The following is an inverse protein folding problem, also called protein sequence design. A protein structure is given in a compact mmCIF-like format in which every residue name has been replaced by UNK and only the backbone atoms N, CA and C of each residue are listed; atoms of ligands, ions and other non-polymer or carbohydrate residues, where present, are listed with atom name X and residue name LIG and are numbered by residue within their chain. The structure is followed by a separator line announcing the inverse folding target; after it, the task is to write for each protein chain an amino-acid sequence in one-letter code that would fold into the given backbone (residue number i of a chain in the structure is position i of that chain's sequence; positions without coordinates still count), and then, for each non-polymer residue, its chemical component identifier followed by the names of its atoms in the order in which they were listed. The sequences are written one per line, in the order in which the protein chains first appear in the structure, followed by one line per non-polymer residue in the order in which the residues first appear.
data_IF_224260306529
#
_entry.id   IF_224260306529
#
_cell.length_a   1.000
_cell.length_b   1.000
_cell.length_c   1.000
_cell.angle_alpha   90.00
_cell.angle_beta   90.00
_cell.angle_gamma   90.00
#
_symmetry.space_group_name_H-M   'P 1'
#
loop_
_entity.id
_entity.type
_entity.pdbx_description
1 polymer ?
#
# COMPACT_ATOMS: atom_id res chain seq x y z
N UNK A 1 47.58 -0.79 31.90
CA UNK A 1 46.02 -1.04 32.50
C UNK A 1 46.78 -2.41 32.80
N UNK A 2 46.19 -2.91 33.97
CA UNK A 2 45.88 -4.53 34.50
C UNK A 2 44.77 -5.06 34.27
N UNK A 3 44.74 -5.89 33.45
CA UNK A 3 43.69 -6.62 32.91
C UNK A 3 42.81 -7.05 33.99
N UNK A 4 41.70 -7.33 34.36
CA UNK A 4 40.36 -7.95 35.58
C UNK A 4 39.91 -8.72 34.94
N UNK A 5 39.57 -9.97 35.34
CA UNK A 5 38.40 -10.67 35.05
C UNK A 5 36.93 -9.85 34.96
N UNK A 6 36.06 -10.78 34.03
CA UNK A 6 34.82 -9.58 33.92
C UNK A 6 34.16 -9.88 35.33
N UNK A 7 33.47 -8.83 35.74
CA UNK A 7 32.65 -9.18 36.48
C UNK A 7 31.32 -9.76 36.17
N UNK A 8 30.65 -10.61 36.56
CA UNK A 8 29.31 -10.86 36.26
C UNK A 8 28.03 -9.25 36.66
N UNK A 9 27.87 -9.06 37.79
CA UNK A 9 27.27 -7.68 37.46
C UNK A 9 27.73 -6.88 36.39
N UNK A 10 28.83 -6.57 35.41
CA UNK A 10 29.26 -6.07 34.67
C UNK A 10 28.36 -6.96 33.05
N UNK A 11 28.30 -7.81 33.17
CA UNK A 11 28.13 -8.82 31.88
C UNK A 11 26.53 -9.17 31.66
N UNK A 12 26.36 -8.97 32.98
CA UNK A 12 24.49 -9.12 33.20
C UNK A 12 23.71 -8.38 32.88
N UNK A 13 23.78 -6.94 32.26
CA UNK A 13 22.95 -6.06 31.84
C UNK A 13 23.03 -6.32 30.44
N UNK A 14 24.69 -6.94 29.75
CA UNK A 14 24.53 -7.30 28.49
C UNK A 14 23.94 -8.35 27.67
N UNK A 15 23.65 -9.68 29.01
CA UNK A 15 23.08 -10.53 28.59
C UNK A 15 21.56 -9.80 28.26
N UNK A 16 21.06 -9.80 27.44
CA UNK A 16 19.77 -9.78 26.87
C UNK A 16 18.54 -10.94 27.09
N UNK A 17 18.69 -12.21 28.52
CA UNK A 17 18.03 -13.10 28.21
C UNK A 17 16.56 -12.73 29.34
N UNK A 18 15.79 -12.92 28.43
CA UNK A 18 14.54 -12.98 29.34
C UNK A 18 13.72 -14.57 29.21
N UNK A 19 13.15 -14.98 30.19
CA UNK A 19 12.41 -16.01 30.02
C UNK A 19 11.61 -16.32 28.88
N UNK A 20 11.68 -17.39 28.05
CA UNK A 20 10.76 -17.37 26.57
C UNK A 20 8.99 -17.42 27.24
N UNK A 21 8.14 -15.96 26.83
CA UNK A 21 7.21 -16.33 26.20
C UNK A 21 6.22 -17.12 25.72
N UNK A 22 5.20 -17.82 25.91
CA UNK A 22 4.45 -18.70 25.18
C UNK A 22 2.97 -18.08 24.62
N UNK A 23 2.54 -17.78 23.28
CA UNK A 23 3.74 -19.06 22.15
C UNK A 23 5.12 -18.46 21.98
N UNK A 24 5.76 -19.05 21.43
CA UNK A 24 7.62 -18.16 21.18
C UNK A 24 7.26 -17.71 20.19
N UNK A 25 7.82 -16.47 20.33
CA UNK A 25 7.78 -15.58 19.21
C UNK A 25 8.76 -16.07 17.99
N UNK A 26 8.22 -15.56 17.01
CA UNK A 26 8.73 -15.43 15.51
C UNK A 26 10.02 -15.01 15.51
N UNK A 27 11.18 -15.54 15.88
CA UNK A 27 12.57 -15.11 15.92
C UNK A 27 13.00 -14.54 14.71
N UNK A 28 12.45 -15.25 13.61
CA UNK A 28 13.24 -14.35 11.93
C UNK A 28 12.08 -13.08 12.35
N UNK A 29 11.35 -13.10 12.36
CA UNK A 29 10.38 -11.82 12.37
C UNK A 29 10.86 -10.56 13.46
N UNK A 30 11.13 -10.97 14.73
CA UNK A 30 12.04 -10.41 15.77
C UNK A 30 13.03 -9.71 15.29
N UNK A 31 13.89 -9.81 14.22
CA UNK A 31 15.02 -9.79 14.25
C UNK A 31 14.80 -8.71 12.80
N UNK A 32 13.77 -8.58 11.97
CA UNK A 32 13.68 -8.00 10.81
C UNK A 32 13.70 -6.20 11.69
N UNK A 33 14.48 -5.84 11.38
CA UNK A 33 14.86 -4.10 11.54
C UNK A 33 14.57 -3.19 10.56
N UNK A 34 14.38 -3.41 9.44
CA UNK A 34 13.53 -2.70 8.28
C UNK A 34 12.80 -3.65 7.07
N UNK A 35 12.27 -2.64 6.16
CA UNK A 35 11.21 -3.57 5.17
C UNK A 35 11.92 -4.15 3.75
N UNK A 36 13.47 -3.62 3.47
CA UNK A 36 14.23 -4.22 2.84
C UNK A 36 14.23 -6.05 3.25
N UNK A 37 14.52 -5.77 4.66
CA UNK A 37 14.48 -7.59 5.52
C UNK A 37 13.12 -8.06 5.66
N UNK A 38 12.31 -7.25 6.02
CA UNK A 38 10.73 -8.07 5.79
C UNK A 38 10.59 -8.97 4.10
N UNK A 39 10.48 -7.72 3.05
CA UNK A 39 10.88 -8.36 1.60
C UNK A 39 11.73 -9.87 1.29
N UNK A 40 12.70 -9.37 2.65
CA UNK A 40 13.51 -10.99 2.18
C UNK A 40 12.93 -12.42 2.59
N UNK A 41 12.66 -12.00 4.09
CA UNK A 41 11.61 -13.29 4.90
C UNK A 41 10.21 -13.40 4.36
N UNK A 42 9.37 -12.42 3.44
CA UNK A 42 8.68 -12.80 2.50
C UNK A 42 8.73 -14.01 1.78
N UNK A 43 10.28 -13.35 1.08
CA UNK A 43 10.48 -14.24 -0.43
C UNK A 43 10.60 -15.70 0.28
N UNK A 44 11.31 -16.34 1.36
CA UNK A 44 11.57 -16.81 1.67
C UNK A 44 10.33 -18.04 2.32
N UNK A 45 9.09 -17.54 2.86
CA UNK A 45 8.05 -18.34 3.43
C UNK A 45 6.72 -18.02 2.73
N UNK A 46 6.71 -17.45 1.47
CA UNK A 46 5.56 -17.99 0.29
C UNK A 46 6.17 -18.46 -0.96
N UNK A 47 5.35 -19.40 -1.46
CA UNK A 47 5.86 -19.99 -3.04
C UNK A 47 6.25 -18.67 -4.20
N UNK A 48 7.32 -18.85 -4.46
CA UNK A 48 8.03 -17.77 -6.07
C UNK A 48 6.76 -17.33 -6.44
N UNK A 49 5.81 -17.73 -7.14
CA UNK A 49 4.53 -17.31 -7.83
C UNK A 49 4.20 -16.77 -6.93
N UNK A 50 3.95 -16.56 -5.89
CA UNK A 50 3.08 -15.45 -4.77
C UNK A 50 3.55 -14.35 -4.50
N UNK A 51 4.90 -14.70 -4.17
CA UNK A 51 6.42 -13.47 -4.13
C UNK A 51 6.47 -13.01 -5.48
N UNK A 52 6.69 -13.52 -6.43
CA UNK A 52 6.97 -12.58 -7.81
C UNK A 52 5.33 -11.98 -8.20
N UNK A 53 4.46 -11.86 -7.90
CA UNK A 53 3.09 -11.87 -8.20
C UNK A 53 3.02 -10.59 -7.49
N UNK A 54 3.71 -10.25 -6.54
CA UNK A 54 3.31 -9.09 -5.48
C UNK A 54 4.45 -8.11 -5.62
N UNK A 55 5.99 -9.13 -5.43
CA UNK A 55 7.27 -8.33 -6.00
C UNK A 55 7.39 -7.52 -7.33
N UNK A 56 6.85 -8.21 -8.22
CA UNK A 56 7.19 -8.20 -10.13
C UNK A 56 6.60 -6.90 -9.93
N UNK A 57 6.79 -6.26 -11.38
CA UNK A 57 6.14 -5.24 -12.38
C UNK A 57 5.82 -5.40 -13.60
N UNK A 58 5.34 -4.73 -13.99
CA UNK A 58 5.43 -4.69 -15.85
C UNK A 58 6.32 -4.94 -16.44
N UNK A 59 6.41 -5.49 -17.53
CA UNK A 59 7.35 -5.94 -18.82
C UNK A 59 8.39 -6.28 -18.39
N UNK A 60 10.13 -5.06 -18.46
CA UNK A 60 10.87 -5.36 -17.88
C UNK A 60 11.45 -4.32 -16.81
N UNK A 61 10.21 -4.06 -16.10
CA UNK A 61 10.38 -3.71 -14.25
C UNK A 61 10.75 -2.38 -14.78
N UNK A 62 11.27 -1.15 -15.51
CA UNK A 62 12.25 -0.25 -15.33
C UNK A 62 11.33 0.78 -14.26
N UNK A 63 9.84 1.22 -15.26
CA UNK A 63 9.49 2.15 -14.02
C UNK A 63 9.31 1.88 -12.61
N UNK A 64 9.50 0.37 -12.55
CA UNK A 64 9.72 -0.29 -10.65
C UNK A 64 10.84 0.50 -10.24
N UNK A 65 11.92 -0.26 -11.01
CA UNK A 65 13.61 0.39 -10.67
C UNK A 65 13.78 1.67 -10.34
N UNK A 66 12.87 2.50 -11.43
CA UNK A 66 13.22 3.64 -11.54
C UNK A 66 12.12 4.28 -10.24
N UNK A 67 11.22 4.10 -9.93
CA UNK A 67 10.66 4.49 -8.25
C UNK A 67 11.02 3.98 -7.22
N UNK A 68 11.85 2.78 -7.55
CA UNK A 68 13.08 2.76 -6.07
C UNK A 68 14.41 3.51 -6.51
N UNK A 69 14.94 3.85 -7.24
CA UNK A 69 15.93 4.32 -7.49
C UNK A 69 15.79 6.10 -7.11
N UNK A 70 14.60 6.66 -7.15
CA UNK A 70 14.28 7.99 -6.93
C UNK A 70 14.32 7.90 -5.27
N UNK A 71 13.85 7.25 -4.29
CA UNK A 71 14.33 7.31 -3.25
C UNK A 71 15.74 7.86 -2.60
N UNK A 72 16.65 7.16 -3.30
CA UNK A 72 17.99 6.93 -2.63
C UNK A 72 18.89 8.19 -3.20
N UNK A 73 18.16 9.14 -4.07
CA UNK A 73 18.65 10.27 -4.52
C UNK A 73 17.73 11.28 -3.71
N UNK A 74 17.26 11.09 -2.83
CA UNK A 74 16.65 11.90 -1.36
C UNK A 74 17.93 12.51 -0.73
N UNK A 75 17.74 13.84 -0.35
CA UNK A 75 18.98 14.27 0.52
C UNK A 75 17.86 15.48 1.37
N UNK A 76 17.95 14.98 2.79
CA UNK A 76 17.51 15.67 3.98
C UNK A 76 18.32 17.10 4.26
N UNK A 77 17.91 18.35 4.31
CA UNK A 77 18.24 19.27 4.70
C UNK A 77 17.92 19.48 6.07
N UNK A 78 18.52 19.08 7.51
CA UNK A 78 18.42 19.12 8.92
C UNK A 78 18.59 20.32 8.78
N UNK A 79 17.90 20.77 9.76
CA UNK A 79 17.75 21.99 10.71
C UNK A 79 18.16 21.61 12.40
N UNK A 80 19.10 22.21 12.80
CA UNK A 80 20.14 22.07 14.29
C UNK A 80 19.27 23.07 15.57
N UNK A 81 19.14 22.60 16.64
CA UNK A 81 18.92 23.56 17.55
C UNK A 81 17.48 23.64 17.42
N UNK A 82 16.59 23.23 17.35
CA UNK A 82 15.46 22.89 17.28
C UNK A 82 14.64 21.88 18.49
N UNK A 83 13.95 21.93 19.41
CA UNK A 83 13.01 21.29 20.07
C UNK A 83 12.08 20.11 19.38
N UNK A 84 12.48 18.85 19.41
CA UNK A 84 11.72 17.77 18.89
C UNK A 84 11.88 16.87 19.96
N UNK A 85 11.83 17.30 21.15
CA UNK A 85 11.13 16.07 22.36
C UNK A 85 10.54 15.61 22.00
N UNK A 86 9.09 16.37 21.39
CA UNK A 86 7.60 15.15 21.22
C UNK A 86 7.46 15.35 19.57
N UNK A 87 7.10 14.62 18.82
CA UNK A 87 6.81 14.29 17.60
C UNK A 87 5.38 14.01 17.70
N UNK A 88 4.59 14.59 16.52
CA UNK A 88 3.38 14.40 15.97
C UNK A 88 3.53 13.79 14.38
N UNK A 89 2.99 12.89 14.42
CA UNK A 89 3.42 12.51 12.90
C UNK A 89 1.62 12.33 12.30
N UNK A 90 1.10 12.91 13.34
CA UNK A 90 -0.48 12.59 12.78
C UNK A 90 -0.82 13.44 11.93
N UNK A 91 -1.84 13.29 11.06
CA UNK A 91 -2.51 14.53 10.20
C UNK A 91 -4.16 14.15 10.20
N UNK A 92 -4.49 15.14 9.36
CA UNK A 92 -5.80 15.09 8.43
C UNK A 92 -5.61 14.21 7.13
N UNK A 93 -6.44 13.62 6.73
CA UNK A 93 -6.70 12.60 5.37
C UNK A 93 -8.17 12.79 5.22
N UNK A 94 -8.23 13.26 3.49
CA UNK A 94 -9.52 13.56 3.29
C UNK A 94 -10.39 14.07 4.55
N UNK A 95 -10.51 14.71 4.98
CA UNK A 95 -10.44 15.75 6.40
C UNK A 95 -11.15 14.88 7.42
N UNK A 96 -10.20 13.69 7.73
CA UNK A 96 -10.42 12.79 9.26
C UNK A 96 -9.23 12.71 9.40
N UNK A 97 -9.01 12.68 10.55
CA UNK A 97 -7.65 12.36 11.34
C UNK A 97 -7.07 11.30 11.20
N UNK A 98 -6.05 10.79 10.84
CA UNK A 98 -5.18 9.78 10.56
C UNK A 98 -3.51 9.83 11.98
N UNK A 99 -3.55 8.55 11.96
CA UNK A 99 -2.23 8.76 13.37
C UNK A 99 -0.93 8.83 12.09
N UNK A 100 -0.87 8.62 11.66
CA UNK A 100 0.41 8.56 10.71
C UNK A 100 -0.24 9.04 8.76
N UNK A 101 0.32 9.82 8.44
CA UNK A 101 0.50 9.99 7.06
C UNK A 101 0.11 8.77 5.83
N UNK A 102 -0.52 7.89 6.18
CA UNK A 102 -0.23 6.39 5.34
C UNK A 102 -1.62 6.05 5.39
N UNK A 103 -2.12 5.67 3.81
CA UNK A 103 -2.99 4.84 3.33
C UNK A 103 -2.96 3.88 3.12
N UNK A 104 -3.12 2.51 3.65
CA UNK A 104 -3.31 1.42 2.94
C UNK A 104 -3.78 1.30 1.67
N UNK A 105 -3.02 1.03 0.91
CA UNK A 105 -3.43 0.79 -0.41
C UNK A 105 -4.18 -0.27 -1.27
N UNK A 106 -5.53 -0.31 -2.14
CA UNK A 106 -5.74 -1.33 -2.26
C UNK A 106 -5.41 -2.66 -3.27
N UNK A 107 -4.87 -3.43 -2.46
CA UNK A 107 -4.22 -4.73 -3.34
C UNK A 107 -5.70 -5.84 -3.57
N UNK A 108 -5.18 -6.41 -4.60
CA UNK A 108 -6.32 -7.50 -4.71
C UNK A 108 -5.71 -8.83 -5.11
N UNK A 109 -6.07 -9.71 -3.94
CA UNK A 109 -6.00 -11.47 -3.92
C UNK A 109 -5.43 -11.41 -3.06
N UNK A 110 -5.45 -10.56 -1.71
CA UNK A 110 -4.56 -10.55 -0.41
C UNK A 110 -4.84 -12.13 0.41
N UNK A 111 -5.72 -12.44 0.27
CA UNK A 111 -5.14 -14.44 0.81
C UNK A 111 -4.83 -15.00 0.36
N UNK A 112 -4.07 -14.95 -0.89
CA UNK A 112 -2.85 -15.85 -1.38
C UNK A 112 -1.93 -15.09 -0.93
N UNK A 113 -1.96 -14.12 -0.49
CA UNK A 113 -0.61 -13.44 0.38
C UNK A 113 -0.65 -14.58 1.90
N UNK A 114 -1.59 -14.04 2.46
CA UNK A 114 -2.05 -14.58 3.88
C UNK A 114 -3.47 -14.96 3.90
N UNK A 115 -4.09 -16.55 4.75
CA UNK A 115 -5.36 -16.39 4.60
C UNK A 115 -6.33 -15.96 5.20
N UNK A 116 -5.84 -14.98 6.34
CA UNK A 116 -6.41 -14.07 6.75
C UNK A 116 -6.96 -13.10 5.69
N UNK A 117 -6.23 -12.74 4.79
CA UNK A 117 -6.55 -11.89 3.84
C UNK A 117 -6.83 -10.25 4.40
N UNK A 118 -7.95 -9.84 3.68
CA UNK A 118 -7.70 -8.24 4.16
C UNK A 118 -8.46 -7.91 5.29
N UNK A 119 -9.19 -8.73 5.98
CA UNK A 119 -9.99 -8.46 7.34
C UNK A 119 -8.92 -8.27 8.36
N UNK A 120 -7.78 -9.59 8.01
CA UNK A 120 -7.02 -9.06 8.72
C UNK A 120 -5.83 -7.71 8.72
N UNK A 121 -5.87 -7.07 7.30
CA UNK A 121 -5.09 -5.79 7.17
C UNK A 121 -6.07 -4.85 7.89
N UNK A 122 -7.20 -5.26 7.42
CA UNK A 122 -8.52 -4.17 8.03
C UNK A 122 -8.48 -3.62 9.49
N UNK A 123 -8.22 -4.97 10.17
CA UNK A 123 -8.16 -4.82 11.30
C UNK A 123 -6.38 -4.08 12.04
N UNK A 124 -5.62 -4.24 11.28
CA UNK A 124 -4.55 -3.54 11.95
C UNK A 124 -4.45 -1.94 11.86
N UNK A 125 -5.51 -1.33 10.40
CA UNK A 125 -5.58 -0.17 10.09
C UNK A 125 -6.33 0.75 11.31
N UNK A 126 -7.54 -0.18 11.67
CA UNK A 126 -8.49 0.18 12.58
C UNK A 126 -7.60 0.23 13.93
N UNK A 127 -6.79 -0.66 14.82
CA UNK A 127 -6.12 -0.39 15.95
C UNK A 127 -5.14 0.56 16.02
N UNK A 128 -4.42 0.98 14.61
CA UNK A 128 -3.36 2.25 14.44
C UNK A 128 -3.92 3.50 13.80
N UNK A 129 -5.45 3.36 13.79
CA UNK A 129 -6.03 4.48 13.06
C UNK A 129 -5.31 5.09 12.02
N UNK A 130 -5.52 4.13 10.66
CA UNK A 130 -5.28 4.54 9.59
C UNK A 130 -6.14 3.98 8.79
N UNK A 131 -6.15 4.55 7.36
CA UNK A 131 -7.02 4.24 5.83
C UNK A 131 -7.02 2.80 5.74
N UNK A 132 -7.79 1.97 5.66
CA UNK A 132 -7.43 1.21 4.73
C UNK A 132 -8.11 1.20 3.30
N UNK A 133 -7.88 0.43 2.79
CA UNK A 133 -8.65 0.53 1.02
C UNK A 133 -8.97 -0.79 0.84
N UNK A 134 -10.48 -1.23 0.47
CA UNK A 134 -10.56 -2.73 -0.17
C UNK A 134 -10.63 -2.27 -1.31
N UNK A 135 -10.11 -3.28 -2.42
CA UNK A 135 -9.76 -3.53 -3.85
C UNK A 135 -11.42 -4.35 -4.62
N UNK A 136 -11.46 -3.97 -5.39
CA UNK A 136 -12.86 -4.67 -6.51
C UNK A 136 -12.18 -6.25 -6.75
N UNK A 137 -10.90 -5.98 -6.73
CA UNK A 137 -10.17 -7.40 -7.32
C UNK A 137 -9.77 -8.17 -5.61
N UNK A 138 -10.60 -7.75 -4.46
CA UNK A 138 -10.36 -8.14 -3.09
C UNK A 138 -10.59 -9.64 -2.56
N UNK A 139 -10.46 -10.42 -2.00
CA UNK A 139 -11.02 -12.09 -1.71
C UNK A 139 -12.19 -11.79 -0.77
N UNK A 140 -12.62 -10.73 0.22
CA UNK A 140 -12.99 -10.48 0.89
C UNK A 140 -14.20 -8.77 0.85
N UNK A 141 -15.53 -8.78 0.58
CA UNK A 141 -16.64 -8.36 0.13
C UNK A 141 -16.30 -7.30 1.02
N UNK A 142 -17.27 -5.74 0.25
CA UNK A 142 -17.14 -4.69 1.57
C UNK A 142 -18.75 -5.00 2.81
N UNK A 143 -19.77 -6.18 2.66
CA UNK A 143 -20.40 -6.23 3.55
C UNK A 143 -19.48 -7.00 4.61
N UNK A 144 -18.60 -8.10 4.13
CA UNK A 144 -17.69 -8.92 5.35
C UNK A 144 -16.63 -7.89 6.09
N UNK A 145 -16.37 -6.80 5.18
CA UNK A 145 -15.37 -5.66 6.15
C UNK A 145 -16.26 -4.85 6.48
N UNK A 146 -17.39 -4.49 6.52
CA UNK A 146 -18.06 -3.51 7.35
C UNK A 146 -18.80 -4.36 9.04
N UNK A 147 -19.14 -5.62 8.26
CA UNK A 147 -19.29 -6.68 9.67
C UNK A 147 -18.24 -6.54 10.73
N UNK A 148 -17.00 -7.22 9.56
CA UNK A 148 -15.82 -7.82 11.26
C UNK A 148 -14.93 -6.85 11.53
N UNK A 149 -14.64 -5.60 10.99
CA UNK A 149 -14.40 -4.67 11.18
C UNK A 149 -14.77 -2.89 11.57
N UNK A 150 -15.60 -3.00 12.06
CA UNK A 150 -17.13 -1.96 12.23
C UNK A 150 -16.37 -0.47 11.65
N UNK A 151 -15.17 -0.18 13.12
CA UNK A 151 -14.73 1.16 13.38
C UNK A 151 -13.37 1.76 12.01
N UNK A 152 -13.05 0.73 11.33
CA UNK A 152 -12.05 0.93 10.57
C UNK A 152 -12.54 1.90 9.34
N UNK A 153 -11.65 3.17 9.54
CA UNK A 153 -11.88 3.94 7.99
C UNK A 153 -11.32 3.51 7.12
N UNK A 154 -12.31 3.30 6.17
CA UNK A 154 -12.89 2.74 4.67
C UNK A 154 -12.67 3.04 4.01
N UNK A 155 -11.94 2.87 2.73
CA UNK A 155 -12.14 3.03 0.87
C UNK A 155 -12.00 2.17 0.26
N UNK A 156 -13.30 2.38 -0.90
CA UNK A 156 -13.49 1.54 -1.86
C UNK A 156 -12.91 1.71 -2.94
N UNK A 157 -12.30 0.61 -3.38
CA UNK A 157 -11.29 0.86 -4.96
C UNK A 157 -12.11 0.45 -5.95
N UNK A 158 -12.78 1.51 -7.22
CA UNK A 158 -13.31 0.47 -8.47
C UNK A 158 -12.50 0.78 -9.18
N UNK A 159 -12.71 -0.31 -9.58
CA UNK A 159 -12.43 -0.20 -11.73
C UNK A 159 -13.54 -0.40 -11.63
N UNK A 160 -13.95 0.82 -13.17
CA UNK A 160 -15.40 1.05 -13.45
C UNK A 160 -15.58 -0.03 -14.65
N UNK A 161 -16.65 -0.82 -14.54
CA UNK A 161 -16.87 -1.77 -15.70
C UNK A 161 -17.65 -0.89 -16.69
N UNK A 162 -17.46 -1.17 -17.74
CA UNK A 162 -18.34 -0.94 -19.28
C UNK A 162 -20.44 -0.87 -18.62
N UNK A 163 -20.30 -2.26 -18.43
CA UNK A 163 -21.78 -2.57 -17.59
C UNK A 163 -21.89 -1.37 -16.35
N UNK A 164 -22.38 -0.11 -16.37
CA UNK A 164 -22.52 1.04 -15.22
C UNK A 164 -23.50 0.64 -14.14
N UNK A 165 -24.38 -0.24 -14.77
CA UNK A 165 -25.39 -0.69 -13.57
C UNK A 165 -24.43 -1.69 -12.55
N UNK A 166 -23.72 -2.35 -12.97
CA UNK A 166 -23.04 -3.00 -12.24
C UNK A 166 -21.52 -2.77 -11.19
N UNK A 167 -21.41 -1.63 -11.64
CA UNK A 167 -20.26 -0.49 -11.12
C UNK A 167 -21.34 0.34 -9.91
N UNK A 168 -22.38 0.85 -9.84
CA UNK A 168 -23.61 1.31 -9.49
C UNK A 168 -24.00 0.09 -8.14
N UNK A 169 -24.23 -1.27 -8.24
CA UNK A 169 -24.53 -1.79 -7.27
C UNK A 169 -22.93 -2.15 -6.29
N UNK A 170 -21.75 -1.76 -6.79
CA UNK A 170 -20.82 -2.51 -5.88
C UNK A 170 -20.64 -0.96 -5.25
N UNK A 171 -21.08 0.32 -5.99
CA UNK A 171 -20.85 1.40 -5.15
C UNK A 171 -22.08 1.74 -3.58
N UNK A 172 -23.00 1.17 -3.72
CA UNK A 172 -24.35 0.97 -3.15
C UNK A 172 -23.73 -0.49 -2.09
N UNK A 173 -23.28 -1.16 -2.57
CA UNK A 173 -22.78 -2.14 -1.39
C UNK A 173 -22.00 -1.52 -0.39
N UNK A 174 -20.98 -1.15 -0.73
CA UNK A 174 -19.67 -0.02 -0.19
C UNK A 174 -20.64 0.55 0.97
N UNK A 175 -21.19 1.87 0.15
CA UNK A 175 -22.21 2.48 1.07
C UNK A 175 -23.55 2.21 2.34
N UNK A 176 -23.59 1.02 1.98
CA UNK A 176 -23.92 0.16 2.90
C UNK A 176 -23.43 -0.34 3.72
N UNK A 177 -22.59 -0.95 3.38
CA UNK A 177 -21.63 -1.34 4.43
C UNK A 177 -20.47 0.02 4.93
N UNK A 178 -20.73 1.28 4.93
CA UNK A 178 -20.19 2.42 5.74
C UNK A 178 -18.98 2.86 5.25
N UNK A 179 -18.57 2.50 4.26
CA UNK A 179 -17.16 3.29 2.89
C UNK A 179 -17.66 4.60 3.19
N UNK A 180 -16.30 4.84 3.30
CA UNK A 180 -16.71 6.74 3.81
C UNK A 180 -16.07 7.29 2.34
N UNK A 181 -15.12 6.67 1.26
CA UNK A 181 -14.33 6.93 0.34
C UNK A 181 -14.68 6.16 -0.64
N UNK A 182 -14.51 6.40 -2.23
CA UNK A 182 -14.41 6.03 -3.29
C UNK A 182 -13.21 6.27 -3.98
N UNK A 183 -12.70 5.34 -4.53
CA UNK A 183 -11.10 5.50 -4.84
C UNK A 183 -11.99 4.96 -6.67
N UNK A 184 -11.49 5.92 -7.55
CA UNK A 184 -11.58 5.22 -8.86
C UNK A 184 -10.10 5.11 -9.48
N UNK A 185 -10.19 3.79 -9.89
CA UNK A 185 -8.47 3.23 -10.42
C UNK A 185 -8.70 3.73 -12.04
N UNK A 186 -7.50 4.37 -13.00
CA UNK A 186 -7.70 4.93 -13.64
C UNK A 186 -6.70 4.49 -15.02
N UNK A 187 -5.43 3.93 -14.36
CA UNK A 187 -4.19 3.42 -15.05
C UNK A 187 -4.36 2.03 -15.42
N UNK A 188 -5.85 1.96 -15.54
CA UNK A 188 -5.92 0.38 -16.02
C UNK A 188 -7.08 0.03 -16.84
N UNK A 189 -6.90 0.74 -18.06
CA UNK A 189 -7.73 1.26 -19.38
C UNK A 189 -7.71 -1.07 -19.88
N UNK A 190 -6.17 -1.70 -19.80
CA UNK A 190 -5.93 -2.86 -19.88
C UNK A 190 -5.16 -3.58 -18.77
N UNK A 191 -4.96 -4.40 -18.16
CA UNK A 191 -4.00 -5.35 -17.86
C UNK A 191 -2.93 -5.60 -18.31
N UNK A 192 -1.90 -4.80 -17.36
CA UNK A 192 -0.18 -4.54 -17.97
C UNK A 192 0.48 -5.98 -17.71
N UNK A 193 1.20 -5.85 -18.46
CA UNK A 193 2.05 -7.14 -18.94
C UNK A 193 2.91 -7.85 -17.74
N UNK A 194 2.60 -8.59 -17.08
CA UNK A 194 3.70 -9.29 -16.36
C UNK A 194 4.37 -10.73 -16.35
N UNK A 195 5.48 -10.43 -17.02
CA UNK A 195 6.69 -11.51 -17.23
C UNK A 195 6.71 -12.20 -16.56
N UNK A 196 7.14 -12.09 -14.81
CA UNK A 196 7.21 -12.75 -13.79
C UNK A 196 5.97 -13.71 -13.88
N UNK A 197 4.66 -13.25 -13.51
CA UNK A 197 3.79 -14.00 -13.48
C UNK A 197 2.88 -15.14 -14.52
N UNK A 198 3.99 -14.90 -15.72
CA UNK A 198 3.57 -15.77 -17.05
C UNK A 198 4.44 -16.52 -16.93
N UNK A 199 5.70 -16.38 -16.54
CA UNK A 199 6.45 -17.20 -16.52
C UNK A 199 6.71 -18.54 -15.49
N UNK A 200 5.98 -18.14 -14.03
CA UNK A 200 4.86 -18.41 -13.21
C UNK A 200 3.76 -19.15 -13.45
N UNK A 201 2.92 -19.05 -14.15
CA UNK A 201 1.63 -19.62 -14.58
C UNK A 201 0.54 -19.05 -14.03
N UNK A 202 0.61 -18.06 -13.01
CA UNK A 202 -0.19 -17.47 -12.78
C UNK A 202 -1.12 -16.66 -13.69
N UNK A 203 -1.66 -17.27 -14.70
CA UNK A 203 -2.55 -16.90 -15.41
C UNK A 203 -3.72 -16.68 -15.08
N UNK A 204 -4.67 -15.90 -16.20
CA UNK A 204 -6.29 -16.47 -15.53
C UNK A 204 -6.40 -16.77 -17.41
N UNK A 205 -7.14 -18.05 -17.01
CA UNK A 205 -7.05 -19.42 -16.00
C UNK A 205 -5.48 -19.57 -15.74
N UNK A 206 -5.33 -20.05 -14.09
CA UNK A 206 -3.75 -20.47 -13.87
C UNK A 206 -3.39 -21.78 -14.18
N UNK A 207 -1.93 -21.71 -15.01
CA UNK A 207 -1.61 -23.03 -15.15
C UNK A 207 -0.20 -23.33 -14.73
N UNK A 208 -0.05 -23.97 -13.91
CA UNK A 208 0.90 -24.38 -12.53
C UNK A 208 1.46 -26.07 -13.18
N UNK A 209 2.53 -25.34 -13.51
CA UNK A 209 3.29 -26.43 -14.00
C UNK A 209 4.14 -26.86 -13.04
N UNK A 210 5.26 -28.53 -12.78
CA UNK A 210 5.88 -28.73 -12.12
C UNK A 210 6.37 -28.44 -11.44
N UNK A 211 7.29 -27.38 -11.71
CA UNK A 211 8.15 -26.42 -11.22
C UNK A 211 7.62 -25.83 -9.81
N UNK A 212 6.33 -25.19 -10.26
CA UNK A 212 5.70 -23.93 -9.57
C UNK A 212 4.85 -24.99 -8.37
N UNK A 213 4.35 -26.58 -9.05
CA UNK A 213 3.77 -27.29 -7.89
C UNK A 213 4.78 -27.67 -6.96
N UNK A 214 5.97 -28.06 -7.27
CA UNK A 214 7.15 -28.56 -6.31
C UNK A 214 7.65 -27.06 -5.77
N UNK A 215 7.82 -25.87 -5.76
CA UNK A 215 8.12 -24.96 -5.27
C UNK A 215 6.88 -24.54 -3.71
N UNK A 216 5.43 -24.56 -4.39
CA UNK A 216 4.38 -24.64 -3.62
C UNK A 216 4.89 -25.33 -2.13
N UNK A 217 4.61 -27.16 -2.98
CA UNK A 217 5.21 -28.39 -1.97
C UNK A 217 5.96 -28.03 -0.91
N UNK A 218 7.12 -27.58 -1.05
CA UNK A 218 7.83 -26.79 -0.09
C UNK A 218 7.17 -25.34 1.08
N UNK A 219 6.38 -25.38 0.78
CA UNK A 219 5.73 -23.82 1.65
C UNK A 219 4.40 -24.56 2.64
N UNK A 220 5.01 -25.74 3.55
CA UNK A 220 3.47 -26.03 3.84
C UNK A 220 3.01 -25.47 4.99
N UNK A 221 3.88 -24.67 5.73
CA UNK A 221 2.57 -23.36 6.36
C UNK A 221 1.36 -22.43 5.35
N UNK A 222 2.38 -22.59 4.04
CA UNK A 222 1.25 -21.40 3.18
C UNK A 222 -0.15 -22.49 2.70
N UNK A 223 -0.17 -23.41 2.22
CA UNK A 223 -0.63 -24.20 1.42
C UNK A 223 -1.50 -24.79 2.48
N UNK A 224 -1.19 -25.38 3.58
CA UNK A 224 -1.99 -26.11 4.85
C UNK A 224 -3.25 -24.56 5.13
N UNK A 225 -3.20 -23.63 5.07
CA UNK A 225 -3.20 -22.25 5.80
C UNK A 225 -4.62 -22.09 4.61
N UNK A 226 -4.14 -22.35 3.34
CA UNK A 226 -5.13 -21.80 2.45
C UNK A 226 -5.86 -22.60 1.96
N UNK A 227 -5.63 -24.49 2.14
CA UNK A 227 -6.36 -25.01 1.47
C UNK A 227 -7.50 -25.49 3.09
N UNK A 228 -7.23 -24.93 3.67
CA UNK A 228 -7.95 -25.38 5.22
C UNK A 228 -9.04 -24.23 5.63
N UNK A 229 -9.01 -23.00 4.61
CA UNK A 229 -9.94 -21.98 4.46
C UNK A 229 -11.40 -22.20 3.30
N UNK A 230 -11.74 -20.95 3.50
CA UNK A 230 -12.71 -20.72 2.03
C UNK A 230 -11.62 -21.01 0.86
N UNK A 231 -12.29 -21.33 -0.60
CA UNK A 231 -11.95 -21.41 -1.75
C UNK A 231 -11.15 -20.03 -1.81
N UNK A 232 -10.18 -19.74 -2.56
CA UNK A 232 -9.72 -18.40 -2.83
C UNK A 232 -10.28 -17.80 -4.13
N UNK A 233 -11.36 -17.09 -3.92
CA UNK A 233 -12.11 -16.33 -4.94
C UNK A 233 -11.98 -14.77 -5.18
N UNK A 234 -12.36 -13.99 -6.18
CA UNK A 234 -12.61 -12.44 -5.86
C UNK A 234 -13.86 -12.44 -5.27
N UNK A 235 -14.12 -11.91 -4.02
CA UNK A 235 -15.46 -11.89 -3.60
C UNK A 235 -16.88 -11.25 -4.26
N UNK A 236 -15.73 -9.74 -4.97
CA UNK A 236 -17.17 -8.96 -5.74
C UNK A 236 -17.83 -10.10 -7.19
N UNK A 237 -16.96 -11.15 -7.76
CA UNK A 237 -17.76 -11.62 -8.47
C UNK A 237 -18.40 -12.97 -7.99
N UNK A 238 -18.13 -13.67 -6.70
CA UNK A 238 -18.92 -14.45 -6.46
C UNK A 238 -19.96 -15.02 -6.43
N UNK A 239 -21.13 -14.06 -7.30
CA UNK A 239 -22.78 -14.10 -8.01
C UNK A 239 -22.94 -13.85 -9.05
N UNK A 240 -21.20 -14.04 -9.98
CA UNK A 240 -21.76 -14.26 -10.98
C UNK A 240 -21.35 -15.26 -12.26
N UNK A 241 -22.41 -16.29 -12.94
CA UNK A 241 -22.44 -16.86 -13.54
C UNK A 241 -21.57 -17.07 -14.63
N UNK A 242 -20.54 -16.74 -14.96
CA UNK A 242 -19.34 -16.49 -15.59
C UNK A 242 -17.82 -16.85 -15.47
N UNK A 243 -17.58 -17.40 -16.72
CA UNK A 243 -16.11 -17.90 -16.56
C UNK A 243 -14.94 -16.91 -15.86
N UNK A 244 -14.24 -17.35 -15.12
CA UNK A 244 -13.02 -16.08 -14.63
C UNK A 244 -12.41 -15.09 -15.57
N UNK A 245 -12.30 -15.78 -16.94
CA UNK A 245 -11.35 -15.21 -17.77
C UNK A 245 -12.40 -14.26 -18.49
N UNK A 246 -14.11 -14.53 -18.28
CA UNK A 246 -14.74 -13.65 -19.27
C UNK A 246 -14.90 -12.45 -18.43
N UNK A 247 -14.88 -12.39 -17.09
CA UNK A 247 -15.29 -11.50 -15.85
C UNK A 247 -14.12 -10.58 -15.85
N UNK A 248 -12.90 -11.43 -16.13
CA UNK A 248 -11.59 -10.82 -16.27
C UNK A 248 -10.99 -9.85 -17.74
N UNK A 249 -11.70 -9.95 -18.53
CA UNK A 249 -12.17 -9.36 -19.75
C UNK A 249 -13.13 -8.13 -19.52
N UNK A 250 -14.20 -7.92 -18.56
CA UNK A 250 -14.86 -7.28 -18.32
C UNK A 250 -14.47 -6.09 -17.25
N UNK A 251 -13.60 -6.47 -16.64
CA UNK A 251 -13.52 -5.47 -15.31
C UNK A 251 -12.87 -4.47 -15.60
N UNK A 252 -12.01 -3.70 -16.39
CA UNK A 252 -11.31 -3.16 -17.21
C UNK A 252 -11.97 -2.45 -18.69
N UNK A 253 -12.34 -1.15 -18.12
CA UNK A 253 -13.28 -0.30 -19.69
C UNK A 253 -12.34 0.81 -20.03
N UNK A 254 -11.71 0.76 -21.28
CA UNK A 254 -10.69 0.78 -21.62
C UNK A 254 -11.58 2.73 -22.34
N UNK A 255 -12.80 2.66 -22.05
CA UNK A 255 -13.74 3.65 -22.73
C UNK A 255 -13.89 5.21 -21.38
N UNK A 256 -13.32 4.26 -20.35
CA UNK A 256 -13.34 5.47 -19.30
C UNK A 256 -12.48 6.90 -19.51
N UNK A 257 -13.71 8.27 -19.31
CA UNK A 257 -13.08 8.88 -19.65
C UNK A 257 -13.79 10.20 -18.06
N UNK A 258 -13.10 11.42 -18.42
CA UNK A 258 -13.27 12.59 -17.15
C UNK A 258 -14.78 12.76 -16.93
N UNK A 259 -15.60 12.50 -18.33
CA UNK A 259 -17.01 12.37 -18.02
C UNK A 259 -17.77 11.62 -17.23
N UNK A 260 -17.20 10.41 -16.69
CA UNK A 260 -17.62 9.07 -15.73
C UNK A 260 -16.97 9.54 -14.52
N UNK A 261 -15.99 10.45 -14.37
CA UNK A 261 -15.86 11.06 -12.91
C UNK A 261 -16.61 12.04 -12.65
N UNK A 262 -17.64 13.03 -13.44
CA UNK A 262 -18.11 13.78 -13.40
C UNK A 262 -19.75 12.69 -12.48
N UNK A 263 -19.92 11.99 -13.85
CA UNK A 263 -21.02 10.76 -13.47
C UNK A 263 -20.89 10.50 -11.63
N UNK A 264 -19.51 9.68 -11.17
CA UNK A 264 -19.60 9.09 -10.26
C UNK A 264 -19.19 10.24 -8.85
N UNK A 265 -19.08 11.52 -8.96
CA UNK A 265 -19.26 12.28 -8.79
C UNK A 265 -20.57 12.80 -8.28
N UNK A 266 -21.52 12.47 -9.65
CA UNK A 266 -23.13 12.74 -8.81
C UNK A 266 -24.03 11.43 -8.54
N UNK A 267 -23.32 10.70 -8.47
CA UNK A 267 -23.99 9.08 -7.76
C UNK A 267 -23.19 9.03 -6.53
N UNK A 268 -22.23 9.41 -6.08
CA UNK A 268 -21.03 9.30 -4.40
C UNK A 268 -20.97 10.73 -3.89
N UNK A 269 -21.60 10.30 -2.44
CA UNK A 269 -21.66 12.03 -1.96
C UNK A 269 -20.15 11.98 -0.67
N UNK A 270 -19.80 10.94 -0.95
CA UNK A 270 -18.62 10.21 0.10
C UNK A 270 -17.40 11.26 -0.22
N UNK A 271 -16.19 11.01 -0.07
CA UNK A 271 -14.90 11.48 -0.46
C UNK A 271 -14.77 11.07 -1.99
N UNK A 272 -14.32 11.54 -3.14
CA UNK A 272 -13.98 10.80 -4.20
C UNK A 272 -12.71 10.89 -4.59
N UNK A 273 -12.21 9.52 -4.80
CA UNK A 273 -10.47 10.08 -5.08
C UNK A 273 -10.23 8.87 -6.61
N UNK A 274 -9.30 10.27 -7.01
CA UNK A 274 -8.98 9.24 -8.41
C UNK A 274 -7.32 8.99 -8.30
N UNK A 275 -7.22 7.71 -9.05
CA UNK A 275 -5.84 6.64 -8.61
C UNK A 275 -5.13 6.38 -9.55
N UNK A 276 -4.09 6.82 -9.88
CA UNK A 276 -3.61 6.30 -11.15
C UNK A 276 -3.09 7.79 -11.85
N UNK A 277 -3.09 8.97 -11.56
CA UNK A 277 -2.77 10.06 -12.29
C UNK A 277 -1.10 10.12 -12.13
N UNK A 278 -0.61 10.03 -13.83
CA UNK A 278 1.03 10.27 -14.31
C UNK A 278 1.19 11.68 -15.33
N UNK A 279 -0.11 12.68 -15.14
CA UNK A 279 0.63 14.02 -15.81
C UNK A 279 -0.17 15.14 -15.28
N UNK A 280 0.39 16.21 -15.01
CA UNK A 280 0.15 17.65 -14.63
C UNK A 280 -1.50 18.16 -14.87
N UNK A 281 -1.80 17.80 -16.52
CA UNK A 281 -2.65 17.51 -17.06
C UNK A 281 -4.16 17.54 -17.06
N UNK A 282 -4.07 16.19 -16.59
CA UNK A 282 -5.08 15.46 -16.08
C UNK A 282 -5.59 15.38 -14.64
N UNK A 283 -4.36 16.13 -13.34
CA UNK A 283 -4.27 16.78 -12.00
C UNK A 283 -5.17 18.03 -12.12
N UNK A 284 -4.76 18.86 -12.94
CA UNK A 284 -5.85 20.10 -13.44
C UNK A 284 -6.82 20.21 -13.65
N UNK A 285 -7.40 18.47 -14.62
CA UNK A 285 -8.69 18.64 -14.77
C UNK A 285 -9.80 18.16 -13.69
N UNK A 286 -8.71 17.22 -13.26
CA UNK A 286 -9.56 16.85 -11.90
C UNK A 286 -9.80 17.60 -10.94
N UNK A 287 -9.10 18.35 -10.29
CA UNK A 287 -9.44 19.49 -9.58
C UNK A 287 -10.12 20.46 -10.44
N UNK A 288 -10.22 20.53 -11.06
CA UNK A 288 -11.81 21.12 -11.62
C UNK A 288 -13.40 20.42 -11.81
N UNK A 289 -13.08 19.10 -11.73
CA UNK A 289 -14.37 18.42 -11.59
C UNK A 289 -14.55 18.57 -10.04
N UNK A 290 -13.78 18.45 -9.03
CA UNK A 290 -13.80 19.06 -7.88
C UNK A 290 -14.00 17.74 -7.50
N UNK A 291 -12.77 16.58 -7.41
CA UNK A 291 -12.52 15.39 -6.83
C UNK A 291 -11.95 15.69 -5.64
N UNK A 292 -12.13 15.35 -4.46
CA UNK A 292 -11.49 15.66 -2.91
C UNK A 292 -10.18 15.03 -2.85
N UNK A 293 -9.33 14.14 -3.78
CA UNK A 293 -7.92 13.97 -3.78
C UNK A 293 -8.11 13.04 -5.06
N UNK A 294 -6.77 12.93 -5.30
CA UNK A 294 -5.44 12.89 -6.31
C UNK A 294 -4.45 11.73 -5.87
N UNK A 295 -4.49 10.85 -6.44
CA UNK A 295 -3.41 9.90 -6.07
C UNK A 295 -2.66 9.49 -7.31
N UNK A 296 -1.09 10.16 -7.47
CA UNK A 296 0.04 10.09 -8.21
C UNK A 296 0.43 8.58 -8.50
N UNK A 297 0.43 8.23 -9.19
CA UNK A 297 0.47 6.24 -9.07
C UNK A 297 0.77 6.01 -10.62
N UNK A 298 1.75 5.23 -10.65
CA UNK A 298 2.32 4.71 -11.44
C UNK A 298 1.68 3.18 -11.59
N UNK A 299 1.08 2.63 -10.40
CA UNK A 299 0.18 1.55 -9.83
C UNK A 299 1.69 0.65 -9.67
N UNK A 300 2.61 1.25 -9.12
CA UNK A 300 3.94 0.38 -8.58
C UNK A 300 4.73 -0.21 -9.31
N UNK A 301 4.96 0.17 -11.02
CA UNK A 301 5.63 -0.05 -11.87
C UNK A 301 4.50 -1.42 -12.41
N UNK A 302 3.56 -1.49 -12.30
CA UNK A 302 2.59 -2.57 -12.70
C UNK A 302 1.63 -2.88 -13.83
N UNK A 303 1.55 -1.59 -14.18
CA UNK A 303 0.56 -1.27 -15.76
C UNK A 303 1.60 -0.63 -16.62
N UNK A 304 1.39 0.39 -17.01
CA UNK A 304 2.14 0.78 -18.09
C UNK A 304 3.77 1.08 -17.72
N UNK A 305 4.78 0.09 -17.86
CA UNK A 305 6.72 -0.36 -18.05
C UNK A 305 6.81 1.45 -18.90
N UNK A 306 8.26 1.78 -17.98
CA UNK A 306 8.85 3.01 -18.31
C UNK A 306 7.65 4.68 -18.45
N UNK A 307 6.58 4.55 -17.92
CA UNK A 307 6.15 5.41 -16.86
C UNK A 307 6.65 6.37 -15.83
N UNK A 308 6.28 7.62 -15.92
CA UNK A 308 7.03 8.81 -14.68
C UNK A 308 6.52 7.95 -13.51
N UNK A 309 7.69 8.40 -12.83
CA UNK A 309 7.66 8.31 -11.43
C UNK A 309 6.87 9.31 -10.52
N UNK A 310 6.17 8.72 -9.52
CA UNK A 310 5.40 9.39 -8.94
C UNK A 310 6.13 11.11 -8.26
N UNK A 311 6.94 10.26 -7.38
CA UNK A 311 7.97 11.34 -6.72
C UNK A 311 8.29 12.45 -7.36
N UNK A 312 8.83 12.09 -8.82
CA UNK A 312 9.57 13.69 -9.28
C UNK A 312 7.81 14.43 -10.43
N UNK A 313 7.05 13.57 -10.27
CA UNK A 313 6.11 14.27 -10.88
C UNK A 313 4.95 15.31 -9.73
N UNK A 314 5.26 14.87 -8.25
CA UNK A 314 4.63 15.23 -7.54
C UNK A 314 5.03 17.08 -7.34
N UNK A 315 5.71 17.75 -7.37
CA UNK A 315 6.30 19.12 -7.25
C UNK A 315 5.48 20.12 -8.40
N UNK A 316 5.55 19.52 -9.71
CA UNK A 316 4.96 19.65 -10.93
C UNK A 316 3.11 20.21 -10.49
N UNK A 317 3.05 18.78 -10.01
CA UNK A 317 1.14 18.73 -9.67
C UNK A 317 0.82 19.52 -8.30
N UNK A 318 1.68 19.34 -7.92
CA UNK A 318 1.11 20.50 -6.49
C UNK A 318 1.68 22.35 -6.85
N UNK A 319 2.70 22.49 -7.62
CA UNK A 319 2.25 23.71 -8.16
C UNK A 319 1.40 24.31 -8.96
N UNK A 320 0.54 23.16 -9.72
CA UNK A 320 -0.42 23.22 -10.61
C UNK A 320 -1.74 23.51 -10.01
N UNK A 321 -2.19 22.66 -9.04
CA UNK A 321 -3.23 22.21 -8.68
C UNK A 321 -3.31 23.79 -6.87
N UNK A 322 -2.38 24.23 -7.18
CA UNK A 322 -2.76 24.55 -5.84
C UNK A 322 -1.77 24.12 -4.28
N UNK A 323 -1.96 24.97 -3.04
CA UNK A 323 -1.11 24.76 -1.98
C UNK A 323 -1.75 23.69 -1.47
N UNK A 324 -1.38 23.33 -0.05
CA UNK A 324 -1.78 22.20 0.72
C UNK A 324 -2.99 23.05 1.59
N UNK A 325 -4.30 22.16 1.18
CA UNK A 325 -6.09 22.58 1.97
C UNK A 325 -6.45 23.60 1.09
N UNK A 326 -5.68 23.80 -0.31
CA UNK A 326 -6.41 24.81 -1.19
C UNK A 326 -6.57 23.43 -2.32
N UNK A 327 -8.01 23.24 -2.93
CA UNK A 327 -8.21 22.28 -3.94
C UNK A 327 -8.14 20.57 -3.33
N UNK A 328 -7.71 19.62 -4.45
CA UNK A 328 -8.28 17.99 -3.91
C UNK A 328 -6.61 17.71 -2.89
N UNK A 329 -6.82 17.06 -2.28
CA UNK A 329 -5.36 16.51 -1.52
C UNK A 329 -4.51 15.73 -2.42
N UNK A 330 -3.41 15.73 -2.45
CA UNK A 330 -2.41 14.68 -3.06
C UNK A 330 -1.65 13.60 -2.36
N UNK A 331 -2.11 12.16 -3.15
CA UNK A 331 -1.81 11.87 -2.32
C UNK A 331 -0.57 10.55 -3.16
N UNK A 332 0.22 10.44 -2.74
CA UNK A 332 1.45 9.39 -4.00
C UNK A 332 1.53 7.80 -3.59
N UNK A 333 1.82 7.16 -4.46
CA UNK A 333 2.37 5.50 -4.37
C UNK A 333 3.23 5.36 -4.91
N UNK A 334 4.10 4.18 -4.79
CA UNK A 334 5.04 3.83 -5.44
C UNK A 334 6.49 3.41 -4.54
N UNK A 335 7.07 2.32 -4.53
CA UNK A 335 8.24 2.05 -3.95
C UNK A 335 8.60 2.69 -2.33
N UNK A 336 7.24 3.02 -1.78
CA UNK A 336 7.35 3.38 -0.28
C UNK A 336 7.82 2.45 0.51
N UNK A 337 8.95 2.12 1.20
CA UNK A 337 9.88 1.10 1.46
C UNK A 337 10.56 1.99 3.16
N UNK A 338 10.01 2.69 3.58
CA UNK A 338 10.98 3.59 4.62
C UNK A 338 10.02 4.43 4.87
N UNK A 339 10.46 4.87 6.44
CA UNK A 339 9.54 6.42 7.01
C UNK A 339 10.18 7.44 6.42
N UNK A 340 11.79 7.18 5.91
CA UNK A 340 12.23 8.56 5.47
C UNK A 340 11.55 9.05 3.70
N UNK A 341 10.96 7.60 2.97
CA UNK A 341 10.49 7.69 1.78
C UNK A 341 9.24 8.65 2.00
N UNK A 342 8.24 8.32 3.04
CA UNK A 342 7.01 9.19 3.81
C UNK A 342 7.52 10.58 3.59
N UNK A 343 8.61 10.59 4.75
CA UNK A 343 8.73 12.30 4.56
C UNK A 343 9.27 13.03 3.71
N UNK A 344 10.09 12.33 2.72
CA UNK A 344 10.57 12.98 1.38
C UNK A 344 9.13 13.21 0.59
N UNK A 345 8.20 12.03 0.31
CA UNK A 345 7.00 12.69 -0.39
C UNK A 345 5.84 13.66 0.94
N UNK A 346 5.81 13.54 1.96
CA UNK A 346 5.15 14.75 2.43
C UNK A 346 6.07 16.34 2.64
N UNK A 347 6.95 16.27 2.65
CA UNK A 347 8.19 17.24 2.34
C UNK A 347 7.78 17.74 0.83
N UNK A 348 7.64 17.16 -0.49
CA UNK A 348 7.66 17.87 -1.32
C UNK A 348 6.16 18.06 -1.77
N UNK A 349 5.55 17.74 -0.84
CA UNK A 349 4.07 18.63 -1.35
C UNK A 349 2.71 17.52 -1.43
N UNK A 350 3.18 16.36 -1.06
CA UNK A 350 1.85 15.08 -0.84
C UNK A 350 1.18 15.59 0.66
N UNK A 351 -0.07 15.05 0.80
CA UNK A 351 -0.51 14.92 1.84
C UNK A 351 -0.68 13.48 2.66
N UNK A 352 -0.76 12.69 1.93
CA UNK A 352 -0.55 11.40 2.24
C UNK A 352 0.15 10.22 1.30
N UNK A 353 0.62 9.38 1.74
CA UNK A 353 1.19 8.29 0.93
C UNK A 353 0.26 6.97 0.85
N UNK A 354 0.59 6.11 -0.37
CA UNK A 354 -0.24 4.73 0.01
C UNK A 354 0.80 3.76 -0.01
N UNK A 355 1.01 2.63 0.93
CA UNK A 355 1.58 1.49 0.50
C UNK A 355 0.94 0.42 0.70
N UNK A 356 1.78 -0.53 -0.78
CA UNK A 356 1.12 -1.36 -1.04
C UNK A 356 1.86 -2.64 -0.76
N UNK A 357 3.03 -3.38 -1.77
CA UNK A 357 4.31 -3.91 -1.16
C UNK A 357 4.73 -3.87 0.07
N UNK A 358 4.98 -2.78 0.95
CA UNK A 358 5.13 -2.98 2.23
C UNK A 358 4.39 -3.90 3.46
N UNK A 359 3.30 -3.58 3.72
CA UNK A 359 2.64 -4.37 4.23
C UNK A 359 1.94 -5.89 3.33
N UNK A 360 2.17 -5.91 2.13
CA UNK A 360 1.76 -7.38 1.52
C UNK A 360 2.94 -8.12 2.05
N UNK A 361 4.71 -8.04 1.95
CA UNK A 361 5.65 -8.70 2.41
C UNK A 361 5.76 -8.26 4.09
N UNK A 362 5.08 -7.75 4.88
CA UNK A 362 4.37 -8.40 6.04
C UNK A 362 3.24 -9.05 6.31
N UNK A 363 2.62 -9.06 5.20
CA UNK A 363 1.31 -10.52 5.49
C UNK A 363 2.18 -12.02 4.79
N UNK A 364 2.86 -11.63 3.96
CA UNK A 364 4.05 -13.07 3.50
C UNK A 364 4.35 -13.67 4.97
N UNK A 365 4.95 -12.57 5.23
CA UNK A 365 6.10 -13.03 6.46
C UNK A 365 5.30 -13.79 7.82
N UNK A 366 4.63 -12.87 8.16
CA UNK A 366 3.86 -13.41 9.32
C UNK A 366 2.57 -13.08 9.86
N UNK A 367 1.84 -12.84 8.66
CA UNK A 367 0.41 -12.72 8.49
C UNK A 367 0.39 -11.19 9.54
N UNK A 368 -0.92 -11.15 10.61
CA UNK A 368 -0.90 -10.49 11.93
C UNK A 368 0.06 -9.74 12.07
N UNK A 369 1.16 -10.02 12.64
CA UNK A 369 2.50 -10.27 13.18
C UNK A 369 3.57 -9.08 12.14
N UNK A 370 3.20 -10.08 11.49
CA UNK A 370 4.50 -9.36 10.47
C UNK A 370 3.73 -7.81 9.59
N UNK A 371 2.36 -7.03 9.44
CA UNK A 371 1.93 -6.07 8.70
C UNK A 371 1.81 -5.01 10.32
N UNK A 372 1.74 -5.56 11.80
CA UNK A 372 1.94 -5.01 12.26
C UNK A 372 3.40 -4.36 12.97
N UNK A 373 4.37 -5.44 12.25
CA UNK A 373 5.60 -5.00 12.20
C UNK A 373 5.98 -3.59 11.23
N UNK A 374 5.45 -3.95 10.39
CA UNK A 374 5.50 -3.32 8.71
C UNK A 374 5.16 -1.52 9.62
N UNK A 375 3.76 -1.59 10.34
CA UNK A 375 3.62 -0.36 10.65
C UNK A 375 4.61 0.32 11.53
N UNK A 376 4.85 -0.33 12.77
CA UNK A 376 5.84 -0.22 13.97
C UNK A 376 7.22 0.42 13.51
N UNK A 377 7.95 -0.17 12.22
CA UNK A 377 9.20 0.06 11.62
C UNK A 377 9.06 1.53 10.86
N UNK A 378 7.73 1.62 10.12
CA UNK A 378 7.27 3.04 9.49
C UNK A 378 7.46 4.16 10.44
N UNK A 379 7.02 4.14 10.86
CA UNK A 379 6.60 5.01 12.73
C UNK A 379 7.59 4.96 13.35
N UNK A 380 8.58 3.88 13.38
CA UNK A 380 10.06 4.59 14.28
C UNK A 380 10.96 5.53 13.28
N UNK A 381 11.11 4.68 11.77
CA UNK A 381 11.82 5.70 11.25
C UNK A 381 11.31 6.96 11.03
N UNK A 382 10.33 7.35 11.01
CA UNK A 382 9.69 8.48 10.66
C UNK A 382 9.89 9.71 11.79
N UNK A 383 9.28 8.82 13.11
CA UNK A 383 10.08 9.50 14.46
C UNK A 383 11.43 9.74 14.59
N UNK A 384 12.26 8.90 13.96
CA UNK A 384 13.85 9.10 14.13
C UNK A 384 14.15 10.34 12.93
N UNK A 385 13.77 10.11 11.71
CA UNK A 385 13.97 11.18 10.55
C UNK A 385 13.39 12.74 11.34
N UNK A 386 12.62 13.21 11.68
CA UNK A 386 12.03 13.79 12.49
C UNK A 386 12.87 14.62 13.51
N UNK A 387 13.11 13.99 14.35
CA UNK A 387 13.82 14.40 15.23
C UNK A 387 15.24 15.09 14.72
N UNK A 388 16.03 13.98 13.85
CA UNK A 388 17.27 14.49 12.80
C UNK A 388 17.21 15.90 12.09
N UNK A 389 15.71 15.65 11.30
CA UNK A 389 15.55 17.07 10.56
C UNK A 389 15.08 18.43 11.19
N UNK A 390 14.91 17.99 12.50
CA UNK A 390 14.40 19.18 13.43
C UNK A 390 13.65 19.62 12.86
N UNK A 391 12.51 18.99 12.61
CA UNK A 391 11.05 19.05 12.61
C UNK A 391 10.10 18.76 13.56
N UNK A 392 9.19 18.93 13.87
CA UNK A 392 8.54 17.91 15.27
C UNK A 392 6.79 17.51 14.92
N UNK A 393 6.52 18.38 13.95
CA UNK A 393 5.25 17.65 13.11
C UNK A 393 5.03 17.44 11.21
N UNK A 394 4.22 17.23 11.23
CA UNK A 394 4.21 17.03 9.65
C UNK A 394 4.12 18.60 8.68
N UNK A 395 3.31 19.04 9.72
CA UNK A 395 3.27 20.84 9.01
C UNK A 395 4.41 21.57 8.65
N UNK A 396 5.09 21.35 9.85
CA UNK A 396 6.72 21.84 9.05
C UNK A 396 7.33 21.12 8.13
N UNK A 397 6.75 20.65 7.55
CA UNK A 397 7.31 19.81 6.71
C UNK A 397 7.76 20.39 5.15
N UNK A 398 8.75 21.15 4.42
CA UNK A 398 8.49 21.88 3.12
C UNK A 398 9.32 21.25 1.96
N UNK A 399 9.21 22.16 0.83
CA UNK A 399 10.96 21.39 0.02
C UNK A 399 12.08 22.08 0.59
N UNK A 400 11.77 22.84 1.29
CA UNK A 400 13.26 23.05 1.49
C UNK A 400 13.98 21.90 2.86
N UNK A 401 13.22 21.38 2.99
CA UNK A 401 13.91 20.34 3.66
C UNK A 401 14.43 19.19 2.68
N UNK A 402 13.97 18.86 2.04
CA UNK A 402 14.47 17.83 0.81
C UNK A 402 14.82 18.43 -0.31
N UNK A 403 16.30 17.57 -1.02
CA UNK A 403 16.83 18.12 -2.48
C UNK A 403 16.40 16.69 -2.87
N UNK A 404 16.17 16.28 -4.46
CA UNK A 404 16.55 15.27 -4.99
C UNK A 404 17.74 15.45 -5.68
N UNK A 405 18.89 14.54 -5.31
CA UNK A 405 19.77 15.06 -6.48
C UNK A 405 19.93 14.34 -8.16
N UNK A 406 20.65 14.84 -8.75
CA UNK A 406 20.30 14.36 -10.44
C UNK A 406 20.96 13.34 -10.81
#
# INVERSE_FOLDING_TARGET
MKRQLPRWKNIKPLLGWSLPKFPLPDRQLKSVVNLAEMRLLAKKRVPKAVFDYVDGGANDELAYARSQTIYSRVEFRARVLRDVSKIDLSTNIAGKKSALPIIFAPTGYTRMMHYEGEVMVAKICEANNLVYSLSTMGTTSSAEIGEQVPNVRRWFQLYLWRDRDQSLKFIEEAKTAGFDGLMLTVDTAVGGIKWRDMRNGLTVPPKIGLKTFFDMALKPKWWFNLLTTAPLEFATFRNFNKPLSEIAATVFDPAVTFEDVKWLRSVWQGKLIIKGIQTVSDAAELSKIGVDAIVLSNHGGRQLDRSVVPLELLPEVRKSIGTKGVGPEIYIDGAIMSGADVLAAIALGADAVLIGRAYLYGAMSAGKDGVEKVVEILRFEMETAMKLMGAKNLSELSPEFVNIRN
#
